data_IF_880391680457
#
_entry.id   IF_880391680457
#
_cell.length_a   1.000
_cell.length_b   1.000
_cell.length_c   1.000
_cell.angle_alpha   90.00
_cell.angle_beta   90.00
_cell.angle_gamma   90.00
#
_symmetry.space_group_name_H-M   'P 1'
#
loop_
_entity.id
_entity.type
_entity.pdbx_description
1 polymer ?
#
# COMPACT_ATOMS: atom_id res chain seq x y z
N UNK A 1 13.44 -6.37 -22.85
CA UNK A 1 14.36 -7.09 -22.74
C UNK A 1 15.03 -6.62 -24.18
N UNK A 2 16.09 -6.91 -23.78
CA UNK A 2 17.64 -6.15 -24.76
C UNK A 2 17.72 -6.90 -25.71
N UNK A 3 16.93 -8.42 -25.68
CA UNK A 3 17.10 -9.14 -26.26
C UNK A 3 15.94 -9.71 -27.03
N UNK A 4 15.71 -10.62 -28.37
CA UNK A 4 14.16 -11.27 -28.74
C UNK A 4 13.15 -11.98 -28.10
N UNK A 5 12.07 -11.30 -27.47
CA UNK A 5 11.26 -12.10 -26.42
C UNK A 5 10.84 -14.02 -27.03
N UNK A 6 10.62 -14.47 -26.24
CA UNK A 6 10.28 -15.51 -26.34
C UNK A 6 8.78 -16.02 -26.58
N UNK A 7 8.55 -16.76 -27.66
CA UNK A 7 7.56 -16.36 -28.91
C UNK A 7 6.46 -17.20 -27.63
N UNK A 8 4.94 -16.41 -27.77
CA UNK A 8 3.72 -16.93 -26.47
C UNK A 8 3.32 -18.19 -27.56
N UNK A 9 3.47 -19.61 -26.95
CA UNK A 9 2.82 -20.80 -27.58
C UNK A 9 2.05 -21.06 -26.39
N UNK A 10 1.19 -21.87 -27.08
CA UNK A 10 0.01 -23.22 -26.02
C UNK A 10 0.96 -24.15 -25.55
N UNK A 11 0.79 -23.97 -24.65
CA UNK A 11 1.53 -25.30 -23.57
C UNK A 11 0.54 -26.98 -23.61
N UNK A 12 -0.46 -26.82 -24.53
CA UNK A 12 -1.60 -27.98 -24.54
C UNK A 12 -1.94 -27.76 -26.39
N UNK A 13 -2.78 -28.77 -27.00
CA UNK A 13 -3.00 -28.76 -28.27
C UNK A 13 -4.51 -27.98 -28.44
N UNK A 14 -5.01 -27.75 -27.56
CA UNK A 14 -6.38 -26.93 -27.46
C UNK A 14 -6.46 -26.14 -26.37
N UNK A 15 -5.86 -25.06 -26.39
CA UNK A 15 -5.85 -24.12 -25.51
C UNK A 15 -7.52 -23.43 -24.47
N UNK A 16 -8.09 -23.83 -24.14
CA UNK A 16 -9.23 -23.42 -23.23
C UNK A 16 -8.84 -22.24 -22.40
N UNK A 17 -7.96 -22.19 -21.96
CA UNK A 17 -7.66 -20.78 -20.94
C UNK A 17 -6.38 -20.15 -21.23
N UNK A 18 -6.93 -18.74 -20.77
CA UNK A 18 -4.78 -18.58 -20.81
C UNK A 18 -4.03 -18.35 -20.21
N UNK A 19 -4.10 -19.68 -18.96
CA UNK A 19 -3.29 -19.81 -18.34
C UNK A 19 -2.20 -21.14 -19.18
N UNK A 20 -2.86 -21.50 -20.12
CA UNK A 20 -2.47 -22.83 -20.84
C UNK A 20 -1.31 -22.17 -21.80
N UNK A 21 -1.13 -20.88 -21.80
CA UNK A 21 -0.13 -20.12 -22.51
C UNK A 21 0.83 -19.54 -22.22
N UNK A 22 2.44 -19.69 -22.52
CA UNK A 22 3.34 -19.26 -22.13
C UNK A 22 3.84 -18.22 -23.30
N UNK A 23 5.37 -17.37 -22.63
CA UNK A 23 6.07 -16.39 -23.41
C UNK A 23 6.51 -15.28 -22.98
N UNK A 24 7.42 -14.39 -23.69
CA UNK A 24 7.99 -13.59 -23.03
C UNK A 24 8.95 -13.23 -22.97
N UNK A 25 9.24 -13.57 -21.66
CA UNK A 25 10.63 -13.77 -20.78
C UNK A 25 11.91 -14.57 -21.28
N UNK A 26 13.18 -14.35 -21.11
CA UNK A 26 13.77 -15.47 -21.41
C UNK A 26 14.33 -16.73 -20.53
N UNK A 27 14.24 -16.02 -19.10
CA UNK A 27 14.36 -16.76 -18.39
C UNK A 27 13.39 -16.99 -17.22
N UNK A 28 12.55 -18.16 -16.87
CA UNK A 28 11.46 -18.73 -15.95
C UNK A 28 12.52 -18.80 -14.92
N UNK A 29 12.28 -18.19 -13.76
CA UNK A 29 13.13 -18.78 -12.15
C UNK A 29 11.98 -19.97 -12.15
N UNK A 30 12.25 -21.26 -12.09
CA UNK A 30 11.85 -22.38 -11.52
C UNK A 30 11.85 -22.59 -10.25
N UNK A 31 10.23 -22.22 -10.06
CA UNK A 31 9.37 -22.49 -8.20
C UNK A 31 7.78 -21.82 -8.47
N UNK A 32 7.29 -22.47 -7.52
CA UNK A 32 5.74 -21.90 -7.24
C UNK A 32 5.57 -20.54 -6.87
N UNK A 33 6.35 -19.95 -6.89
CA UNK A 33 6.80 -18.52 -6.40
C UNK A 33 6.33 -17.88 -7.38
N UNK A 34 6.69 -18.05 -8.65
CA UNK A 34 5.62 -17.37 -10.17
C UNK A 34 5.25 -18.11 -10.97
N UNK A 35 3.77 -18.01 -10.33
CA UNK A 35 2.99 -18.67 -11.58
C UNK A 35 2.92 -17.19 -12.60
N UNK A 36 3.39 -15.86 -12.25
CA UNK A 36 3.58 -14.99 -13.05
C UNK A 36 3.96 -14.53 -14.90
N UNK A 37 4.15 -15.56 -15.54
CA UNK A 37 4.25 -15.65 -16.80
C UNK A 37 3.17 -16.25 -17.53
N UNK A 38 1.99 -16.05 -17.06
CA UNK A 38 0.77 -16.00 -17.73
C UNK A 38 -0.13 -14.97 -17.81
N UNK A 39 -0.69 -15.14 -19.18
CA UNK A 39 -1.40 -13.63 -19.40
C UNK A 39 -3.00 -13.42 -18.51
N UNK A 40 -2.59 -14.21 -17.38
CA UNK A 40 -3.43 -14.19 -16.15
C UNK A 40 -3.15 -14.82 -15.47
N UNK A 41 -2.78 -14.45 -13.95
CA UNK A 41 -1.56 -14.55 -13.00
C UNK A 41 -2.78 -14.77 -11.46
N UNK A 42 -3.44 -16.31 -11.77
CA UNK A 42 -4.60 -16.67 -10.89
C UNK A 42 -4.11 -17.75 -10.53
N UNK A 43 -4.14 -17.64 -8.78
CA UNK A 43 -3.50 -19.15 -8.22
C UNK A 43 -4.25 -19.88 -8.00
N UNK A 44 -5.58 -19.88 -8.33
CA UNK A 44 -6.73 -20.63 -8.84
C UNK A 44 -7.13 -21.27 -9.91
N UNK A 45 -6.54 -21.92 -10.85
CA UNK A 45 -6.81 -22.42 -11.68
C UNK A 45 -8.28 -23.10 -11.96
N UNK A 46 -9.26 -23.32 -11.13
CA UNK A 46 -10.27 -24.21 -10.75
C UNK A 46 -11.34 -23.14 -10.86
N UNK A 47 -11.59 -22.03 -10.27
CA UNK A 47 -12.74 -20.81 -9.81
C UNK A 47 -12.23 -19.47 -10.70
N UNK A 48 -11.23 -19.21 -11.09
CA UNK A 48 -10.79 -17.85 -11.28
C UNK A 48 -10.12 -17.88 -13.10
N UNK A 49 -10.43 -18.37 -13.88
CA UNK A 49 -10.51 -18.58 -15.23
C UNK A 49 -10.90 -17.84 -16.43
N UNK A 50 -9.89 -17.03 -17.42
CA UNK A 50 -10.81 -16.60 -18.13
C UNK A 50 -11.23 -18.07 -19.35
N UNK A 51 -12.87 -18.76 -19.41
CA UNK A 51 -12.75 -19.79 -20.46
C UNK A 51 -13.10 -19.29 -21.58
N UNK A 52 -12.48 -19.65 -22.67
CA UNK A 52 -12.76 -19.03 -23.99
C UNK A 52 -14.11 -20.04 -24.36
N UNK A 53 -14.67 -19.54 -25.15
CA UNK A 53 -15.67 -20.43 -25.62
C UNK A 53 -15.40 -21.27 -26.89
N UNK A 54 -16.05 -22.92 -27.12
CA UNK A 54 -15.41 -23.21 -28.08
C UNK A 54 -15.18 -22.74 -29.28
N UNK A 55 -15.77 -21.85 -29.39
CA UNK A 55 -15.52 -21.16 -31.09
C UNK A 55 -14.91 -19.92 -30.89
N UNK A 56 -14.34 -19.30 -29.72
CA UNK A 56 -13.11 -18.75 -29.87
C UNK A 56 -12.06 -19.50 -29.24
N UNK A 57 -11.38 -20.81 -29.36
CA UNK A 57 -10.29 -21.60 -29.30
C UNK A 57 -9.32 -20.76 -30.22
N UNK A 58 -10.15 -21.07 -31.77
CA UNK A 58 -9.62 -20.09 -32.92
C UNK A 58 -9.04 -18.87 -32.08
N UNK A 59 -9.25 -18.18 -31.72
CA UNK A 59 -9.07 -16.49 -30.98
C UNK A 59 -7.58 -16.59 -30.50
N UNK A 60 -7.70 -17.87 -30.16
CA UNK A 60 -6.52 -17.61 -28.96
C UNK A 60 -5.24 -18.08 -29.78
N UNK A 61 -5.26 -18.82 -30.54
CA UNK A 61 -4.39 -19.67 -31.95
C UNK A 61 -3.90 -18.27 -32.84
N UNK A 62 -5.12 -17.41 -33.02
CA UNK A 62 -4.93 -16.19 -33.73
C UNK A 62 -4.47 -15.05 -33.22
N UNK A 63 -4.44 -14.75 -32.06
CA UNK A 63 -3.70 -13.78 -30.94
C UNK A 63 -2.45 -14.03 -31.25
N UNK A 64 -1.24 -15.62 -30.80
CA UNK A 64 -0.57 -15.44 -30.19
C UNK A 64 0.49 -15.17 -31.54
N UNK A 65 0.16 -15.49 -32.28
CA UNK A 65 1.29 -14.71 -33.36
C UNK A 65 0.96 -12.94 -33.65
N UNK A 66 0.16 -12.33 -33.48
CA UNK A 66 -0.09 -10.92 -33.26
C UNK A 66 0.58 -10.77 -31.99
N UNK A 67 0.46 -10.88 -30.99
CA UNK A 67 1.22 -10.50 -29.78
C UNK A 67 2.81 -11.22 -30.06
N UNK A 68 3.16 -11.88 -30.88
CA UNK A 68 4.43 -12.38 -31.06
C UNK A 68 5.00 -11.58 -32.25
N UNK A 69 3.99 -11.06 -32.91
CA UNK A 69 4.97 -9.64 -33.58
C UNK A 69 4.67 -8.74 -32.96
N UNK A 70 3.79 -8.36 -31.94
CA UNK A 70 3.89 -7.11 -31.62
C UNK A 70 5.10 -6.98 -30.52
N UNK A 71 5.36 -7.77 -29.21
CA UNK A 71 6.58 -7.81 -28.82
C UNK A 71 8.35 -8.56 -29.68
N UNK A 72 7.87 -8.44 -30.79
CA UNK A 72 9.40 -8.97 -31.21
C UNK A 72 9.46 -7.41 -32.22
N UNK A 73 8.86 -6.23 -31.91
CA UNK A 73 9.08 -4.78 -33.04
C UNK A 73 10.34 -4.17 -31.62
N UNK A 74 11.65 -4.08 -31.91
CA UNK A 74 12.42 -3.76 -31.64
C UNK A 74 12.28 -2.02 -31.17
N UNK A 75 12.42 -1.68 -30.05
CA UNK A 75 12.25 0.05 -29.34
C UNK A 75 13.79 0.04 -29.41
N UNK A 76 14.08 1.33 -29.97
CA UNK A 76 15.31 2.09 -29.32
C UNK A 76 15.06 3.73 -28.67
N UNK A 77 16.12 4.17 -28.24
CA UNK A 77 15.79 5.35 -27.17
C UNK A 77 15.50 6.27 -28.38
N UNK A 78 14.90 7.42 -28.63
CA UNK A 78 15.09 8.03 -29.38
C UNK A 78 15.99 9.90 -28.86
N UNK A 79 17.36 9.26 -29.29
CA UNK A 79 18.79 10.44 -29.02
C UNK A 79 18.15 11.60 -28.66
N UNK A 80 18.12 12.09 -29.59
CA UNK A 80 17.98 13.54 -30.07
C UNK A 80 16.72 13.90 -28.90
N UNK A 81 15.55 13.07 -29.23
CA UNK A 81 14.57 13.89 -28.03
C UNK A 81 14.89 13.41 -26.48
N UNK A 82 15.84 12.34 -26.18
CA UNK A 82 16.19 12.35 -24.78
C UNK A 82 17.09 13.54 -24.64
N UNK A 83 18.21 14.05 -25.49
CA UNK A 83 18.98 15.22 -25.19
C UNK A 83 18.46 16.62 -25.91
N UNK A 84 17.36 16.47 -26.11
CA UNK A 84 16.42 17.99 -26.49
C UNK A 84 15.51 18.00 -24.85
N UNK A 85 15.38 16.90 -24.25
CA UNK A 85 14.55 16.83 -22.68
C UNK A 85 15.18 17.15 -21.77
N UNK A 86 16.55 16.69 -21.89
CA UNK A 86 17.86 16.89 -20.85
C UNK A 86 18.16 18.58 -20.97
N UNK A 87 18.40 18.88 -21.90
CA UNK A 87 19.17 20.42 -22.58
C UNK A 87 17.90 21.26 -21.86
N UNK A 88 16.57 21.14 -22.06
CA UNK A 88 15.39 22.18 -21.90
C UNK A 88 14.62 21.83 -20.30
N UNK A 89 14.87 20.71 -19.54
CA UNK A 89 14.85 20.22 -18.78
C UNK A 89 14.08 21.09 -17.76
N UNK A 90 14.44 22.40 -17.43
CA UNK A 90 14.46 23.35 -16.50
C UNK A 90 12.63 23.55 -17.17
N UNK A 91 12.70 24.47 -18.06
CA UNK A 91 12.07 24.99 -18.91
C UNK A 91 10.31 23.94 -19.25
N UNK A 92 11.15 22.77 -19.74
CA UNK A 92 10.19 21.57 -19.42
C UNK A 92 9.08 21.89 -18.40
N UNK A 93 9.92 21.74 -17.03
CA UNK A 93 9.48 21.53 -15.87
C UNK A 93 8.75 22.91 -14.95
N UNK A 94 8.86 23.90 -15.69
CA UNK A 94 8.15 25.22 -15.93
C UNK A 94 7.44 25.27 -16.62
N UNK A 95 7.01 24.55 -17.71
CA UNK A 95 5.95 24.82 -18.48
C UNK A 95 4.61 23.81 -17.90
N UNK A 96 5.24 22.85 -17.00
CA UNK A 96 4.57 21.53 -16.49
C UNK A 96 4.30 20.14 -17.57
N UNK A 97 5.38 20.06 -18.69
CA UNK A 97 5.47 19.44 -19.61
C UNK A 97 6.21 18.14 -18.57
N UNK A 98 7.04 18.38 -18.03
CA UNK A 98 8.11 17.52 -16.97
C UNK A 98 7.64 18.08 -15.78
N UNK A 99 7.91 16.87 -14.99
CA UNK A 99 7.56 16.64 -13.44
C UNK A 99 9.06 17.34 -12.95
N UNK A 100 8.62 18.50 -12.62
CA UNK A 100 9.95 19.52 -11.38
C UNK A 100 10.66 18.25 -10.83
N UNK A 101 11.83 18.92 -11.05
CA UNK A 101 13.19 18.06 -10.38
C UNK A 101 13.57 18.58 -9.03
N UNK A 102 13.13 19.66 -8.51
CA UNK A 102 12.89 20.31 -6.99
C UNK A 102 11.67 19.90 -6.36
N UNK A 103 11.21 18.70 -6.69
CA UNK A 103 10.47 17.74 -6.04
C UNK A 103 11.47 17.58 -4.57
N UNK A 104 12.88 17.91 -4.79
CA UNK A 104 14.02 18.27 -3.97
C UNK A 104 13.18 19.13 -2.29
N UNK A 105 12.85 19.85 -2.76
CA UNK A 105 12.46 20.66 -1.37
C UNK A 105 11.06 19.88 -0.81
N UNK A 106 10.01 20.22 -1.77
CA UNK A 106 8.72 19.32 -1.52
C UNK A 106 8.74 17.78 -1.09
N UNK A 107 9.50 17.26 -1.67
CA UNK A 107 10.29 15.75 -0.95
C UNK A 107 10.91 15.73 0.20
N UNK A 108 12.15 16.82 0.36
CA UNK A 108 12.30 17.52 2.04
C UNK A 108 11.21 17.24 3.17
N UNK A 109 10.18 18.33 2.38
CA UNK A 109 9.20 18.27 3.32
C UNK A 109 8.43 17.45 3.58
N UNK A 110 8.38 16.61 2.81
CA UNK A 110 7.55 15.09 2.62
C UNK A 110 8.33 14.34 3.56
N UNK A 111 9.58 14.52 3.84
CA UNK A 111 10.48 13.36 4.02
C UNK A 111 10.39 13.94 5.70
N UNK A 112 10.36 15.16 6.13
CA UNK A 112 10.35 15.79 7.35
C UNK A 112 9.45 15.43 7.97
N UNK A 113 7.55 15.47 7.53
CA UNK A 113 6.71 14.85 7.97
C UNK A 113 6.97 13.00 7.98
N UNK A 114 7.39 12.40 7.03
CA UNK A 114 7.50 10.91 7.24
C UNK A 114 8.22 10.36 8.08
N UNK A 115 9.52 10.65 8.52
CA UNK A 115 10.51 10.41 9.75
C UNK A 115 9.87 10.18 11.23
N UNK A 116 8.84 11.11 11.73
CA UNK A 116 8.38 11.18 12.49
C UNK A 116 7.53 10.28 12.77
N UNK A 117 6.45 9.99 11.72
CA UNK A 117 5.54 8.88 11.47
C UNK A 117 5.91 7.28 11.27
N UNK A 118 7.21 7.20 10.75
CA UNK A 118 8.14 5.66 11.40
C UNK A 118 8.31 5.41 12.93
N UNK A 119 8.42 6.95 13.61
CA UNK A 119 8.51 7.14 15.21
C UNK A 119 7.02 6.71 15.75
N UNK A 120 6.10 7.40 15.52
CA UNK A 120 5.08 7.39 16.06
C UNK A 120 3.96 7.93 15.38
N UNK A 121 2.54 7.63 15.87
CA UNK A 121 1.55 8.63 15.21
C UNK A 121 1.10 10.08 15.53
N UNK A 122 1.20 10.54 14.75
CA UNK A 122 0.64 12.31 14.99
C UNK A 122 -0.85 12.44 14.41
N UNK A 123 -1.97 13.52 14.91
CA UNK A 123 -2.89 13.85 14.52
C UNK A 123 -2.69 15.27 13.22
N UNK A 124 -1.70 15.27 12.89
CA UNK A 124 -1.33 16.62 11.88
C UNK A 124 0.02 16.17 11.55
N UNK A 125 0.15 16.49 9.74
CA UNK A 125 1.78 17.02 9.47
C UNK A 125 2.21 17.90 10.08
N UNK A 126 1.71 18.88 10.74
CA UNK A 126 2.44 20.53 11.79
C UNK A 126 2.82 19.79 12.88
N UNK A 127 1.73 19.03 13.57
CA UNK A 127 2.85 18.31 14.87
C UNK A 127 3.57 17.58 14.47
N UNK A 128 3.77 16.70 13.28
CA UNK A 128 4.60 15.81 12.98
C UNK A 128 6.03 16.13 12.90
N UNK A 129 5.97 17.37 12.04
CA UNK A 129 7.08 18.57 11.77
C UNK A 129 7.57 18.99 12.91
N UNK A 130 6.68 19.41 13.71
CA UNK A 130 7.28 20.11 15.09
C UNK A 130 7.63 19.49 15.70
N UNK A 131 7.61 18.22 15.99
CA UNK A 131 8.03 16.99 17.08
C UNK A 131 10.04 16.71 16.29
N UNK A 132 9.87 16.92 15.40
CA UNK A 132 11.26 16.09 14.32
C UNK A 132 12.24 17.29 14.88
N UNK A 133 11.32 18.17 14.33
CA UNK A 133 12.39 20.01 15.26
C UNK A 133 13.03 20.10 16.66
N UNK A 134 11.84 19.27 17.56
CA UNK A 134 12.07 19.32 18.72
C UNK A 134 13.30 18.52 19.28
N UNK A 135 13.37 17.14 18.61
CA UNK A 135 13.60 15.94 19.16
C UNK A 135 15.34 15.66 18.38
N UNK A 136 15.27 16.43 17.10
CA UNK A 136 16.34 16.25 16.10
C UNK A 136 17.92 16.00 16.60
N UNK A 137 17.43 17.69 17.75
CA UNK A 137 18.93 17.27 19.00
C UNK A 137 19.24 16.11 19.41
N UNK A 138 18.37 15.51 19.92
CA UNK A 138 18.65 14.28 20.29
C UNK A 138 19.18 13.20 19.86
N UNK A 139 18.96 12.75 18.50
CA UNK A 139 19.24 11.75 17.61
C UNK A 139 20.05 12.10 16.70
N UNK A 140 20.47 12.75 16.44
CA UNK A 140 21.06 13.62 15.70
C UNK A 140 22.63 14.41 15.78
N UNK A 141 23.26 14.00 16.90
CA UNK A 141 24.50 14.03 17.32
C UNK A 141 25.30 13.33 17.04
N UNK A 142 25.44 12.03 17.04
CA UNK A 142 26.14 10.66 16.48
C UNK A 142 24.87 9.33 16.06
N UNK A 143 25.93 8.52 14.90
CA UNK A 143 25.48 7.66 14.57
C UNK A 143 24.88 6.05 15.85
N UNK A 144 25.21 6.31 17.13
CA UNK A 144 25.04 5.74 18.27
C UNK A 144 23.72 6.52 18.59
N UNK A 145 23.59 7.60 18.78
CA UNK A 145 22.50 8.34 19.22
C UNK A 145 21.12 8.08 18.55
N UNK A 146 21.39 8.23 17.08
CA UNK A 146 20.21 7.54 15.89
C UNK A 146 20.03 6.01 16.38
N UNK A 147 20.59 5.34 16.69
CA UNK A 147 20.57 3.58 16.87
C UNK A 147 19.65 3.86 18.08
N UNK A 148 20.10 4.50 19.12
CA UNK A 148 19.42 4.42 20.19
C UNK A 148 17.97 4.54 20.01
N UNK A 149 18.32 6.08 20.06
CA UNK A 149 16.76 6.43 20.03
C UNK A 149 15.65 6.02 18.67
N UNK A 150 16.04 5.49 17.88
CA UNK A 150 15.45 4.72 16.87
C UNK A 150 14.61 3.25 17.77
N UNK A 151 15.39 2.97 18.44
CA UNK A 151 15.17 1.47 19.05
C UNK A 151 13.57 1.57 19.53
N UNK A 152 13.17 2.89 19.99
CA UNK A 152 11.56 3.09 20.38
C UNK A 152 10.77 3.61 19.06
N UNK A 153 11.41 3.74 17.84
CA UNK A 153 10.07 3.87 16.51
C UNK A 153 9.26 2.77 16.14
N UNK A 154 8.19 2.83 15.88
CA UNK A 154 7.54 1.85 15.32
C UNK A 154 8.15 1.36 14.07
N UNK A 155 8.79 2.06 12.90
CA UNK A 155 9.54 1.44 12.22
C UNK A 155 11.15 1.77 12.12
N UNK A 156 11.95 0.80 12.94
CA UNK A 156 13.27 1.43 13.28
C UNK A 156 14.25 1.60 11.98
N UNK A 157 14.45 0.66 11.26
CA UNK A 157 15.45 1.06 9.97
C UNK A 157 14.54 2.25 9.38
N UNK A 158 13.28 2.34 8.97
CA UNK A 158 12.85 3.34 8.35
C UNK A 158 12.91 5.00 8.62
N UNK A 159 12.70 4.97 9.69
CA UNK A 159 13.22 6.14 10.65
C UNK A 159 14.56 6.39 10.73
N UNK A 160 15.69 5.35 10.47
CA UNK A 160 16.97 5.40 10.35
C UNK A 160 17.40 5.96 8.81
N UNK A 161 16.59 5.12 8.04
CA UNK A 161 16.78 5.72 6.60
C UNK A 161 16.21 7.00 6.15
N UNK A 162 15.25 7.62 6.77
CA UNK A 162 15.04 8.91 6.56
C UNK A 162 15.82 9.94 7.31
N UNK A 163 15.95 9.67 8.12
CA UNK A 163 16.99 10.70 8.95
C UNK A 163 18.11 10.61 8.51
N UNK A 164 18.53 9.67 8.30
CA UNK A 164 20.02 10.09 7.24
C UNK A 164 19.89 10.51 5.67
N UNK A 165 18.85 10.40 5.63
CA UNK A 165 18.35 11.42 4.30
C UNK A 165 18.32 12.73 4.21
N UNK A 166 17.65 13.05 4.93
CA UNK A 166 17.62 14.45 5.53
C UNK A 166 18.72 15.52 6.19
N UNK A 167 19.25 14.81 7.13
CA UNK A 167 20.18 15.02 8.07
C UNK A 167 21.64 15.03 7.25
N UNK A 168 22.19 13.71 6.63
CA UNK A 168 23.45 13.65 5.77
C UNK A 168 23.47 14.33 4.13
N UNK A 169 22.31 14.74 3.69
CA UNK A 169 21.52 15.54 2.77
C UNK A 169 21.75 14.71 1.39
N UNK A 170 21.75 13.10 1.76
CA UNK A 170 21.83 12.40 0.69
C UNK A 170 20.54 12.80 -0.54
N UNK A 171 20.13 11.97 -1.38
CA UNK A 171 19.70 12.58 -2.21
C UNK A 171 18.19 11.95 -2.17
N UNK A 172 16.74 12.80 -1.83
CA UNK A 172 15.94 12.62 -1.10
C UNK A 172 14.95 11.62 -2.10
N UNK A 173 15.27 11.89 -3.64
CA UNK A 173 14.98 10.83 -4.38
C UNK A 173 15.07 9.45 -4.19
N UNK A 174 15.96 9.30 -3.63
CA UNK A 174 16.64 8.04 -3.18
C UNK A 174 15.75 6.84 -2.21
N UNK A 175 14.80 7.69 -1.30
CA UNK A 175 14.11 6.96 -0.69
C UNK A 175 12.76 7.07 -0.52
N UNK A 176 11.95 6.04 -0.69
CA UNK A 176 10.62 5.56 -0.87
C UNK A 176 9.94 6.28 0.42
N UNK A 177 8.78 7.22 0.06
CA UNK A 177 7.89 7.74 1.12
C UNK A 177 6.66 6.81 0.80
N UNK A 178 6.38 5.73 2.09
CA UNK A 178 4.87 5.18 2.14
C UNK A 178 3.88 5.79 2.15
N UNK A 179 3.07 6.19 1.52
CA UNK A 179 1.83 6.63 1.55
C UNK A 179 0.52 5.73 1.70
N UNK A 180 0.02 5.48 2.72
CA UNK A 180 -1.45 4.48 2.81
C UNK A 180 -2.23 5.20 3.55
N UNK A 181 -2.82 4.70 2.56
CA UNK A 181 -4.62 5.13 2.66
C UNK A 181 -5.38 4.87 3.84
N UNK A 182 -5.88 5.63 5.15
CA UNK A 182 -6.12 5.29 6.44
C UNK A 182 -7.64 5.34 5.70
N UNK A 183 -8.11 3.44 6.02
CA UNK A 183 -9.25 2.94 6.04
C UNK A 183 -9.70 3.06 4.18
N UNK A 184 -9.01 2.98 3.55
CA UNK A 184 -9.64 3.26 2.06
C UNK A 184 -11.11 2.36 1.48
N UNK A 185 -11.05 1.20 1.80
CA UNK A 185 -12.07 0.60 1.79
C UNK A 185 -13.67 1.29 1.91
N UNK A 186 -13.52 2.16 3.08
CA UNK A 186 -14.52 2.91 4.14
C UNK A 186 -14.49 4.61 2.83
N UNK A 187 -13.04 4.80 2.48
CA UNK A 187 -13.28 6.01 1.83
C UNK A 187 -13.75 5.80 0.35
N UNK A 188 -13.82 4.58 -0.18
CA UNK A 188 -14.16 4.31 -1.26
C UNK A 188 -15.85 4.31 -1.43
N UNK A 189 -16.30 3.36 -0.08
CA UNK A 189 -17.63 3.42 0.36
C UNK A 189 -18.33 4.74 0.67
N UNK A 190 -17.51 5.61 1.11
CA UNK A 190 -18.46 7.07 1.83
C UNK A 190 -18.73 7.53 -0.17
N UNK A 191 -17.28 7.60 -0.81
CA UNK A 191 -17.42 7.75 -2.19
C UNK A 191 -19.09 7.59 -2.59
N UNK A 192 -19.32 6.03 -2.89
CA UNK A 192 -20.37 5.66 -3.42
C UNK A 192 -21.22 5.83 -2.82
N UNK A 193 -21.78 6.05 -1.59
CA UNK A 193 -22.82 6.28 -1.30
C UNK A 193 -22.94 7.65 -0.76
N UNK A 194 -22.22 8.26 -0.96
CA UNK A 194 -22.60 9.73 -1.22
C UNK A 194 -22.71 10.23 0.79
N UNK A 195 -21.96 8.77 1.31
CA UNK A 195 -22.15 9.80 2.85
C UNK A 195 -20.90 10.54 3.41
N UNK A 196 -21.35 12.08 3.11
CA UNK A 196 -20.51 13.25 3.75
C UNK A 196 -20.10 13.12 5.45
N UNK A 197 -20.79 12.15 6.10
CA UNK A 197 -20.26 12.20 7.77
C UNK A 197 -18.81 11.11 7.63
N UNK A 198 -19.15 9.93 6.73
CA UNK A 198 -17.93 9.07 6.89
C UNK A 198 -17.05 9.65 6.03
N UNK A 199 -17.26 9.96 4.68
CA UNK A 199 -16.16 11.20 3.84
C UNK A 199 -15.31 11.76 4.93
N UNK A 200 -15.96 12.34 5.94
CA UNK A 200 -14.99 13.49 6.65
C UNK A 200 -14.04 12.67 7.81
N UNK A 201 -14.88 11.45 8.47
CA UNK A 201 -14.27 10.64 9.38
C UNK A 201 -13.19 9.56 8.89
N UNK A 202 -13.03 9.41 7.18
CA UNK A 202 -11.77 8.83 6.71
C UNK A 202 -11.23 9.84 5.93
N UNK A 203 -11.30 11.08 6.37
CA UNK A 203 -9.96 11.87 5.49
C UNK A 203 -10.21 12.16 3.72
N UNK A 204 -11.71 11.17 3.23
CA UNK A 204 -11.74 11.42 1.84
C UNK A 204 -11.91 12.92 1.81
N UNK A 205 -12.64 13.70 2.90
CA UNK A 205 -12.70 15.43 2.31
C UNK A 205 -12.13 15.80 3.15
N UNK A 206 -11.50 16.76 3.26
CA UNK A 206 -10.67 17.18 4.76
C UNK A 206 -11.74 19.13 4.69
N UNK A 207 -11.77 18.51 6.29
CA UNK A 207 -12.30 19.72 6.95
C UNK A 207 -11.44 20.62 7.36
N UNK A 208 -10.47 19.98 8.08
CA UNK A 208 -9.14 20.41 8.99
C UNK A 208 -8.11 20.47 8.53
N UNK A 209 -6.79 20.97 9.09
CA UNK A 209 -5.19 19.85 9.24
C UNK A 209 -5.52 18.79 10.40
N UNK A 210 -6.44 18.41 10.58
CA UNK A 210 -6.41 16.84 11.03
C UNK A 210 -6.68 15.57 10.70
N UNK A 211 -5.97 14.59 10.71
CA UNK A 211 -6.12 13.76 10.42
C UNK A 211 -7.05 12.62 11.55
N UNK A 212 -8.29 12.48 10.87
CA UNK A 212 -9.30 11.32 11.56
C UNK A 212 -9.24 9.79 11.43
N UNK A 213 -9.13 9.47 12.44
CA UNK A 213 -9.22 8.14 13.00
C UNK A 213 -10.31 7.38 12.98
N UNK A 214 -10.73 6.66 12.03
CA UNK A 214 -12.55 5.52 11.92
C UNK A 214 -12.38 5.00 13.00
N UNK A 215 -11.04 4.42 13.35
CA UNK A 215 -11.07 3.22 14.19
C UNK A 215 -11.28 3.89 15.43
N UNK A 216 -10.61 5.03 15.74
CA UNK A 216 -11.12 5.59 17.41
C UNK A 216 -12.72 6.19 17.33
N UNK A 217 -12.85 6.55 16.18
CA UNK A 217 -14.69 6.77 16.85
C UNK A 217 -15.92 5.51 16.53
N UNK A 218 -15.32 4.25 16.07
CA UNK A 218 -15.93 3.26 16.12
C UNK A 218 -15.75 2.83 17.31
N UNK A 219 -14.33 2.67 18.35
CA UNK A 219 -14.28 2.70 19.54
C UNK A 219 -15.15 3.05 20.47
N UNK A 220 -15.56 4.28 20.32
CA UNK A 220 -16.37 4.60 20.87
C UNK A 220 -18.06 4.40 20.91
N UNK A 221 -18.12 4.13 19.67
CA UNK A 221 -19.57 3.74 18.93
C UNK A 221 -20.02 1.98 19.75
N UNK A 222 -18.64 1.65 19.67
CA UNK A 222 -18.94 0.02 19.80
C UNK A 222 -18.45 0.33 21.22
N UNK A 223 -18.00 0.93 22.25
CA UNK A 223 -18.20 0.56 23.58
C UNK A 223 -19.80 0.89 24.39
N UNK A 224 -20.25 1.94 23.82
CA UNK A 224 -21.38 2.71 24.12
C UNK A 224 -22.65 1.51 23.61
N UNK A 225 -22.83 0.88 22.37
CA UNK A 225 -23.20 -0.03 22.08
C UNK A 225 -23.47 -1.40 22.77
N UNK A 226 -22.08 -1.94 23.41
CA UNK A 226 -21.96 -2.95 24.30
C UNK A 226 -22.27 -2.71 25.87
N UNK A 227 -22.29 -1.11 26.52
CA UNK A 227 -22.77 -0.74 27.40
C UNK A 227 -24.14 -1.08 27.96
N UNK A 228 -24.66 -0.71 26.90
CA UNK A 228 -26.30 -1.54 26.63
C UNK A 228 -26.89 -2.84 26.30
N UNK A 229 -26.44 -3.69 25.71
CA UNK A 229 -26.21 -4.83 25.55
C UNK A 229 -25.42 -5.69 26.38
N UNK A 230 -24.59 -5.78 27.11
CA UNK A 230 -24.22 -6.42 28.10
C UNK A 230 -24.48 -6.26 29.74
N UNK A 231 -24.50 -7.03 30.29
CA UNK A 231 -24.83 -7.00 31.88
C UNK A 231 -23.65 -6.08 32.06
N UNK A 232 -23.56 -5.33 32.94
CA UNK A 232 -22.48 -4.51 33.87
C UNK A 232 -21.35 -4.72 34.39
N UNK A 233 -21.60 -6.10 34.80
CA UNK A 233 -20.74 -6.74 35.32
C UNK A 233 -19.59 -7.20 33.75
N UNK A 234 -19.82 -7.56 32.92
CA UNK A 234 -19.67 -8.29 31.48
C UNK A 234 -18.59 -6.70 30.76
N UNK A 235 -19.55 -5.88 30.91
CA UNK A 235 -19.25 -4.46 29.89
C UNK A 235 -18.20 -3.81 30.97
N UNK A 236 -17.95 -4.06 31.98
CA UNK A 236 -16.71 -3.06 32.73
C UNK A 236 -15.77 -3.83 32.89
N UNK A 237 -15.56 -5.16 32.70
CA UNK A 237 -14.67 -6.02 32.02
C UNK A 237 -14.36 -6.07 30.69
N UNK A 238 -14.71 -6.25 29.74
CA UNK A 238 -14.69 -5.94 28.23
C UNK A 238 -14.56 -4.42 27.87
N UNK A 239 -15.27 -3.28 28.15
CA UNK A 239 -15.12 -2.09 27.46
C UNK A 239 -14.08 -1.60 27.34
N UNK A 240 -13.40 -1.34 28.99
CA UNK A 240 -11.83 -0.97 28.53
C UNK A 240 -10.61 -1.57 27.48
N UNK A 241 -10.97 -3.23 27.56
CA UNK A 241 -9.74 -3.98 26.75
C UNK A 241 -10.09 -4.12 25.23
N UNK A 242 -11.49 -3.29 24.56
CA UNK A 242 -11.44 -2.70 23.18
C UNK A 242 -10.49 -1.59 22.97
N UNK A 243 -9.67 -1.96 22.15
CA UNK A 243 -8.61 -1.23 21.73
C UNK A 243 -9.05 -0.89 20.55
N UNK A 244 -7.77 -0.18 19.45
CA UNK A 244 -8.08 0.38 18.14
C UNK A 244 -7.16 -0.50 17.28
N UNK A 245 -6.75 -1.83 17.64
CA UNK A 245 -6.01 -3.06 16.94
C UNK A 245 -7.27 -3.44 16.93
N UNK A 246 -8.14 -4.06 18.02
CA UNK A 246 -8.79 -5.31 18.13
C UNK A 246 -10.22 -4.70 16.84
N UNK A 247 -10.48 -3.52 17.28
CA UNK A 247 -11.29 -2.56 16.60
C UNK A 247 -11.24 -2.80 14.91
N UNK A 248 -10.10 -2.23 14.69
CA UNK A 248 -9.38 -2.35 13.25
C UNK A 248 -9.38 -4.01 13.06
N UNK A 249 -8.75 -5.18 13.45
CA UNK A 249 -9.21 -6.04 13.24
C UNK A 249 -10.69 -6.50 12.68
N UNK A 250 -12.17 -6.42 13.52
CA UNK A 250 -12.95 -6.19 13.03
C UNK A 250 -13.26 -5.91 12.00
N UNK A 251 -13.38 -4.22 11.94
CA UNK A 251 -13.94 -3.35 11.03
C UNK A 251 -12.97 -3.83 9.72
N UNK A 252 -12.14 -3.45 9.93
CA UNK A 252 -11.20 -3.17 8.84
C UNK A 252 -11.37 -4.26 7.27
N UNK A 253 -11.39 -5.41 7.32
CA UNK A 253 -12.00 -6.65 7.33
C UNK A 253 -13.54 -7.00 6.74
N UNK A 254 -14.43 -6.47 8.00
CA UNK A 254 -15.48 -6.57 7.82
C UNK A 254 -16.61 -6.00 5.97
N UNK A 255 -15.85 -4.79 5.85
CA UNK A 255 -15.70 -4.10 4.36
C UNK A 255 -15.73 -4.82 3.49
N UNK A 256 -14.76 -6.31 3.52
CA UNK A 256 -14.02 -6.93 2.55
C UNK A 256 -14.19 -8.31 2.84
N UNK A 257 -15.75 -8.51 3.44
CA UNK A 257 -16.61 -9.72 3.49
C UNK A 257 -16.34 -10.61 4.39
N UNK A 258 -15.14 -9.79 5.37
CA UNK A 258 -15.20 -10.78 6.71
C UNK A 258 -16.40 -11.88 7.60
N UNK A 259 -16.35 -12.99 7.41
CA UNK A 259 -17.01 -14.13 8.23
C UNK A 259 -17.26 -13.67 9.65
N UNK A 260 -18.27 -13.98 10.44
CA UNK A 260 -18.87 -13.92 11.60
C UNK A 260 -17.69 -15.06 12.39
N UNK A 261 -17.35 -16.16 11.90
CA UNK A 261 -16.40 -16.90 12.42
C UNK A 261 -15.16 -16.37 12.60
N UNK A 262 -14.52 -15.73 11.81
CA UNK A 262 -13.19 -15.00 11.48
C UNK A 262 -13.32 -13.80 12.75
N UNK A 263 -14.38 -13.22 13.33
CA UNK A 263 -14.37 -11.89 13.34
C UNK A 263 -14.45 -12.82 15.40
N UNK A 264 -15.06 -13.64 15.39
CA UNK A 264 -15.38 -14.32 16.78
C UNK A 264 -13.80 -14.99 17.33
N UNK A 265 -12.95 -15.64 16.04
CA UNK A 265 -11.58 -15.45 16.52
C UNK A 265 -10.48 -14.53 17.40
N UNK A 266 -10.82 -13.62 16.24
CA UNK A 266 -10.22 -12.36 16.66
C UNK A 266 -10.56 -11.45 17.76
N UNK A 267 -11.81 -11.35 18.27
CA UNK A 267 -12.43 -10.92 19.87
C UNK A 267 -11.76 -12.50 20.65
N UNK A 268 -11.90 -13.97 20.35
CA UNK A 268 -11.19 -14.25 20.95
C UNK A 268 -10.19 -14.60 21.72
N UNK A 269 -8.90 -14.39 20.67
CA UNK A 269 -7.09 -13.96 20.38
C UNK A 269 -7.20 -13.02 21.50
N UNK A 270 -8.01 -11.91 20.56
CA UNK A 270 -7.70 -10.83 21.98
C UNK A 270 -8.11 -10.86 23.48
N UNK A 271 -8.49 -11.51 23.98
CA UNK A 271 -9.56 -11.75 24.99
C UNK A 271 -9.13 -12.76 25.73
N UNK A 272 -8.60 -13.72 25.12
CA UNK A 272 -8.57 -15.13 25.98
C UNK A 272 -7.23 -14.82 26.48
N UNK A 273 -6.23 -14.09 26.22
CA UNK A 273 -5.36 -13.86 26.79
C UNK A 273 -5.26 -13.56 28.64
N UNK A 274 -6.75 -13.33 28.86
CA UNK A 274 -7.19 -13.02 30.11
C UNK A 274 -7.75 -14.03 30.69
N UNK A 275 -8.39 -15.07 30.48
CA UNK A 275 -8.45 -16.33 30.81
C UNK A 275 -7.49 -16.85 31.05
N UNK A 276 -6.02 -16.90 30.52
CA UNK A 276 -5.01 -17.72 31.21
C UNK A 276 -4.63 -17.29 32.09
N UNK A 277 -4.30 -16.01 32.69
CA UNK A 277 -3.87 -15.15 33.83
C UNK A 277 -4.79 -15.02 35.21
N UNK A 278 -5.35 -15.89 35.56
CA UNK A 278 -6.23 -16.39 36.58
C UNK A 278 -5.29 -17.48 37.31
#
# INVERSE_FOLDING_TARGET
MVCKPVEWKSTVVNPTTLAEVRGGYLSQPTGDIYHRYRLLTSHDNSHFFIKLEPDSRHGLLTIMPVINKLQAIPFEIHREGLSFILNNRDYLEECGILMPSEIDKRCRKILYCSAPFHYKSFQSYTESNEWYNDNKSSFNTSDHSLIEFALHAKKPFQFIANVLSLERKTDPSTIPVTQDASSSAYQIMSYFLLDVELANRTNLISIDDKIHDLYTKLIEELRDYLKVHLRSSLASVVCPRIDRKLVKAIFMPLIYGKTVISTTKDIHNSLSSLLTNQ
#
